data_IF_933615838382
#
_entry.id   IF_933615838382
#
_cell.length_a   1.000
_cell.length_b   1.000
_cell.length_c   1.000
_cell.angle_alpha   90.00
_cell.angle_beta   90.00
_cell.angle_gamma   90.00
#
_symmetry.space_group_name_H-M   'P 1'
#
loop_
_entity.id
_entity.type
_entity.pdbx_description
1 polymer ?
#
# COMPACT_ATOMS: atom_id res chain seq x y z
N UNK A 1 -4.83 -8.66 -4.26
CA UNK A 1 -6.55 -8.86 -3.74
C UNK A 1 -6.80 -9.62 -4.67
N UNK A 2 -7.76 -10.86 -4.88
CA UNK A 2 -7.80 -11.41 -6.09
C UNK A 2 -9.17 -10.44 -6.27
N UNK A 3 -9.36 -10.15 -7.84
CA UNK A 3 -10.59 -9.58 -8.63
C UNK A 3 -11.64 -10.19 -9.21
N UNK A 4 -11.56 -11.69 -8.80
CA UNK A 4 -12.36 -12.69 -9.61
C UNK A 4 -13.75 -12.30 -8.73
N UNK A 5 -14.96 -12.56 -8.83
CA UNK A 5 -16.26 -12.88 -8.11
C UNK A 5 -16.41 -14.07 -7.21
N UNK A 6 -16.63 -13.89 -6.21
CA UNK A 6 -16.89 -15.14 -5.01
C UNK A 6 -17.66 -16.11 -5.68
N UNK A 7 -18.48 -16.19 -6.92
CA UNK A 7 -19.17 -17.54 -7.48
C UNK A 7 -18.60 -18.10 -8.46
N UNK A 8 -16.80 -17.67 -8.34
CA UNK A 8 -16.44 -18.49 -9.65
C UNK A 8 -15.87 -19.34 -8.89
N UNK A 9 -15.81 -20.92 -9.05
CA UNK A 9 -15.32 -22.03 -9.25
C UNK A 9 -14.01 -22.00 -9.08
N UNK A 10 -13.64 -21.34 -10.33
CA UNK A 10 -11.97 -21.49 -10.29
C UNK A 10 -11.45 -19.76 -10.77
N UNK A 11 -10.34 -19.77 -10.26
CA UNK A 11 -9.43 -18.43 -10.89
C UNK A 11 -9.00 -18.59 -11.90
N UNK A 12 -9.66 -17.29 -12.94
CA UNK A 12 -9.68 -16.69 -14.05
C UNK A 12 -8.70 -15.56 -14.17
N UNK A 13 -8.61 -14.46 -12.80
CA UNK A 13 -8.10 -13.68 -13.58
C UNK A 13 -6.42 -13.57 -13.24
N UNK A 14 -5.80 -14.86 -12.64
CA UNK A 14 -4.29 -14.98 -12.81
C UNK A 14 -3.40 -13.73 -11.69
N UNK A 15 -4.13 -13.18 -11.15
CA UNK A 15 -3.36 -11.96 -10.63
C UNK A 15 -2.89 -12.06 -9.12
N UNK A 16 -1.57 -12.04 -9.59
CA UNK A 16 -0.42 -12.11 -7.71
C UNK A 16 -0.39 -11.06 -8.09
N UNK A 17 0.42 -10.71 -6.38
CA UNK A 17 0.72 -9.78 -5.85
C UNK A 17 2.22 -9.33 -6.10
N UNK A 18 2.08 -7.64 -6.76
CA UNK A 18 3.01 -7.38 -7.75
C UNK A 18 4.12 -6.63 -6.52
N UNK A 19 3.43 -6.28 -5.14
CA UNK A 19 4.23 -5.30 -4.35
C UNK A 19 3.41 -5.95 -2.98
N UNK A 20 4.91 -5.88 -2.32
CA UNK A 20 5.12 -6.42 -0.64
C UNK A 20 5.04 -4.83 0.16
N UNK A 21 3.95 -4.90 0.74
CA UNK A 21 3.47 -3.65 1.95
C UNK A 21 4.70 -3.25 2.98
N UNK A 22 5.50 -2.33 3.48
CA UNK A 22 6.34 -2.07 4.20
C UNK A 22 6.11 -1.88 5.28
N UNK A 23 4.69 -2.45 6.20
CA UNK A 23 4.42 -1.74 7.58
C UNK A 23 3.51 -0.79 7.23
N UNK A 24 3.08 -0.20 8.55
CA UNK A 24 1.66 0.78 8.40
C UNK A 24 2.18 1.81 8.06
N UNK A 25 0.89 2.73 7.58
CA UNK A 25 1.16 4.08 7.29
C UNK A 25 1.92 4.73 8.47
N UNK A 26 2.91 5.93 8.33
CA UNK A 26 3.35 6.89 9.55
C UNK A 26 2.53 8.29 9.05
N UNK A 27 2.65 8.36 10.55
CA UNK A 27 2.21 9.66 10.30
C UNK A 27 2.87 10.44 10.51
N UNK A 28 3.16 12.09 10.57
CA UNK A 28 4.04 13.15 10.78
C UNK A 28 3.94 13.28 12.40
N UNK A 29 5.37 13.79 12.72
CA UNK A 29 6.06 13.60 14.08
C UNK A 29 5.18 15.18 14.84
N UNK A 30 5.32 15.22 15.95
CA UNK A 30 4.54 16.58 16.60
C UNK A 30 5.04 17.62 16.29
N UNK A 31 6.59 17.64 16.15
CA UNK A 31 7.59 18.72 15.79
C UNK A 31 7.49 18.87 14.33
N UNK A 32 7.49 18.92 13.85
CA UNK A 32 6.88 18.53 12.10
C UNK A 32 5.24 19.23 12.03
N UNK A 33 4.97 18.63 12.84
CA UNK A 33 3.35 19.68 12.75
C UNK A 33 3.21 20.95 12.96
N UNK A 34 3.76 21.35 14.23
CA UNK A 34 4.21 22.40 15.12
C UNK A 34 4.90 23.68 13.61
N UNK A 35 6.21 22.64 12.96
CA UNK A 35 6.81 23.37 12.32
C UNK A 35 5.92 23.85 10.99
N UNK A 36 5.02 22.70 10.53
CA UNK A 36 4.11 22.90 9.30
C UNK A 36 2.59 22.28 9.57
N UNK A 37 1.62 22.74 9.69
CA UNK A 37 0.55 22.59 10.07
C UNK A 37 0.02 22.17 9.05
N UNK A 38 0.23 22.25 7.53
CA UNK A 38 -0.25 21.79 6.90
C UNK A 38 0.02 20.30 6.54
N UNK A 39 1.30 19.64 7.51
CA UNK A 39 1.75 17.65 7.55
C UNK A 39 0.47 17.65 8.25
N UNK A 40 -0.56 17.93 9.20
CA UNK A 40 -1.08 17.67 9.89
C UNK A 40 -1.83 16.33 9.52
N UNK A 41 -2.14 16.13 8.06
CA UNK A 41 -3.02 15.45 7.43
C UNK A 41 -2.48 14.39 6.62
N UNK A 42 -1.23 14.37 6.85
CA UNK A 42 -0.35 13.43 5.76
C UNK A 42 -0.43 11.76 6.06
N UNK A 43 0.03 11.02 4.98
CA UNK A 43 0.04 9.89 6.02
C UNK A 43 0.80 8.86 4.61
N UNK A 44 2.49 8.60 4.93
CA UNK A 44 3.05 7.78 4.10
C UNK A 44 2.80 6.51 4.25
N UNK A 45 2.66 5.92 3.24
CA UNK A 45 2.84 4.65 2.61
C UNK A 45 4.08 4.34 1.93
N UNK A 46 4.29 2.58 2.35
CA UNK A 46 5.42 2.45 1.72
C UNK A 46 6.12 0.67 1.04
N UNK A 47 5.73 0.72 -0.15
CA UNK A 47 5.44 -0.51 -0.41
C UNK A 47 6.92 -0.76 -1.09
N UNK A 48 7.28 -2.26 -1.69
CA UNK A 48 8.81 -2.74 -1.90
C UNK A 48 7.62 -3.72 -3.34
N UNK A 49 8.95 -3.65 -4.37
CA UNK A 49 7.92 -4.32 -5.53
C UNK A 49 8.61 -5.79 -5.64
N UNK A 50 7.66 -6.55 -5.68
CA UNK A 50 8.29 -8.16 -5.35
C UNK A 50 8.14 -9.13 -7.00
N UNK A 51 8.39 -8.04 -7.96
CA UNK A 51 8.30 -9.04 -9.87
C UNK A 51 9.23 -7.31 -10.38
N UNK A 52 10.04 -7.59 -10.36
CA UNK A 52 11.35 -6.63 -11.26
C UNK A 52 12.67 -7.09 -11.58
N UNK A 53 12.99 -8.20 -11.66
CA UNK A 53 13.85 -8.17 -13.25
C UNK A 53 13.26 -9.45 -13.88
N UNK A 54 13.29 -9.52 -14.91
CA UNK A 54 12.85 -10.28 -16.22
C UNK A 54 13.83 -11.73 -15.82
#
# INVERSE_FOLDING_TARGET
GCICPKNFPVCVCNHRATIKILGKARAPAQAEIRRNGRASSAKLRVAEKIGGRE
#
